data_IF_229663648343
#
_entry.id   IF_229663648343
#
_cell.length_a   1.000
_cell.length_b   1.000
_cell.length_c   1.000
_cell.angle_alpha   90.00
_cell.angle_beta   90.00
_cell.angle_gamma   90.00
#
_symmetry.space_group_name_H-M   'P 1'
#
loop_
_entity.id
_entity.type
_entity.pdbx_description
1 polymer ?
#
# COMPACT_ATOMS: atom_id res chain seq x y z
N UNK A 1 -11.30 -71.85 51.49
CA UNK A 1 -11.82 -71.45 49.59
C UNK A 1 -12.26 -70.12 49.53
N UNK A 2 -10.76 -69.13 49.54
CA UNK A 2 -11.24 -67.85 49.66
C UNK A 2 -10.53 -67.56 47.89
N UNK A 3 -11.54 -66.82 47.48
CA UNK A 3 -11.93 -66.15 45.51
C UNK A 3 -11.36 -64.63 46.27
N UNK A 4 -10.03 -64.34 45.95
CA UNK A 4 -9.57 -62.76 45.40
C UNK A 4 -10.43 -62.64 44.12
N UNK A 5 -11.05 -61.31 44.29
CA UNK A 5 -11.41 -60.27 43.27
C UNK A 5 -10.29 -59.91 42.69
N UNK A 6 -9.51 -59.52 41.63
CA UNK A 6 -8.88 -58.69 41.39
C UNK A 6 -9.81 -57.86 40.26
N UNK A 7 -9.70 -56.53 40.76
CA UNK A 7 -10.22 -55.39 39.79
C UNK A 7 -9.19 -54.33 39.05
N UNK A 8 -9.64 -54.61 37.67
CA UNK A 8 -8.64 -54.48 36.98
C UNK A 8 -8.63 -52.75 36.67
N UNK A 9 -8.53 -51.78 37.19
CA UNK A 9 -9.18 -50.01 36.92
C UNK A 9 -8.07 -49.68 35.59
N UNK A 10 -9.09 -49.70 34.49
CA UNK A 10 -8.45 -49.18 33.58
C UNK A 10 -8.66 -47.25 33.50
N UNK A 11 -7.32 -47.27 33.79
CA UNK A 11 -6.99 -45.72 33.54
C UNK A 11 -6.90 -45.17 32.01
N UNK A 12 -8.09 -44.55 31.64
CA UNK A 12 -8.12 -43.95 30.35
C UNK A 12 -7.17 -42.26 30.06
N UNK A 13 -6.20 -42.25 29.99
CA UNK A 13 -5.12 -40.95 29.83
C UNK A 13 -5.60 -40.35 28.64
N UNK A 14 -6.86 -39.83 28.94
CA UNK A 14 -7.33 -38.47 27.26
C UNK A 14 -6.54 -37.37 27.28
N UNK A 15 -5.16 -37.28 26.23
CA UNK A 15 -4.13 -36.67 26.13
C UNK A 15 -5.40 -35.84 25.56
N UNK A 16 -5.91 -34.19 26.03
CA UNK A 16 -6.29 -33.29 24.92
C UNK A 16 -5.58 -32.76 24.44
N UNK A 17 -4.82 -33.01 23.25
CA UNK A 17 -4.15 -32.20 22.26
C UNK A 17 -4.71 -30.82 22.27
N UNK A 18 -4.02 -29.97 22.96
CA UNK A 18 -4.66 -28.12 22.73
C UNK A 18 -3.88 -28.07 21.15
N UNK A 19 -4.52 -27.83 20.77
CA UNK A 19 -4.22 -26.86 19.09
C UNK A 19 -4.15 -25.78 19.79
N UNK A 20 -3.04 -25.27 19.73
CA UNK A 20 -2.70 -23.75 20.31
C UNK A 20 -2.93 -23.38 18.15
N UNK A 21 -4.01 -22.70 18.01
CA UNK A 21 -3.57 -21.65 17.00
C UNK A 21 -3.19 -20.43 17.32
N UNK A 22 -2.12 -20.97 16.43
CA UNK A 22 -1.28 -19.76 16.18
C UNK A 22 -1.83 -18.17 15.12
N UNK A 23 -2.54 -17.67 15.99
CA UNK A 23 -3.09 -16.66 15.13
C UNK A 23 -1.73 -15.81 14.52
N UNK A 24 -2.11 -16.05 13.23
CA UNK A 24 -1.10 -14.58 12.42
C UNK A 24 -1.48 -13.43 12.97
N UNK A 25 -0.46 -13.17 14.07
CA UNK A 25 0.14 -11.96 14.35
C UNK A 25 0.55 -11.17 13.13
N UNK A 26 -0.24 -10.52 12.55
CA UNK A 26 0.44 -9.70 11.72
C UNK A 26 1.43 -8.83 12.54
N UNK A 27 2.64 -8.85 11.71
CA UNK A 27 3.85 -8.38 12.58
C UNK A 27 3.61 -6.59 12.06
N UNK A 28 4.00 -6.14 14.00
CA UNK A 28 3.48 -4.59 13.78
C UNK A 28 4.43 -3.81 12.87
N UNK A 29 4.52 -3.02 12.12
CA UNK A 29 5.52 -2.17 11.86
C UNK A 29 6.19 -1.97 13.01
N UNK A 30 7.73 -1.41 12.50
CA UNK A 30 8.80 -0.80 13.68
C UNK A 30 8.87 0.33 13.46
N UNK A 31 8.68 0.66 11.97
CA UNK A 31 8.63 2.17 11.81
C UNK A 31 7.22 2.28 10.56
N UNK A 32 6.79 4.13 10.74
CA UNK A 32 5.78 4.67 10.06
C UNK A 32 6.28 5.74 8.96
N UNK A 33 6.66 5.69 7.57
CA UNK A 33 6.83 6.64 6.71
C UNK A 33 5.57 7.04 6.43
N UNK A 34 5.51 8.40 6.40
CA UNK A 34 4.53 9.36 5.66
C UNK A 34 4.88 10.24 4.98
N UNK A 35 4.35 10.16 3.70
CA UNK A 35 4.25 11.11 2.84
C UNK A 35 3.81 12.48 2.84
N UNK A 36 4.54 13.55 3.29
CA UNK A 36 4.95 15.13 3.62
C UNK A 36 6.01 15.43 2.56
N UNK A 37 6.11 17.17 2.45
CA UNK A 37 6.79 17.68 1.91
C UNK A 37 8.39 17.45 2.11
N UNK A 38 8.67 16.87 3.74
CA UNK A 38 9.88 16.59 4.05
C UNK A 38 10.23 15.31 3.61
N UNK A 39 9.76 14.19 3.15
CA UNK A 39 9.95 12.78 2.57
C UNK A 39 9.73 12.49 1.69
N UNK A 40 9.46 13.37 0.58
CA UNK A 40 9.25 12.66 -0.35
C UNK A 40 10.02 13.41 -1.46
N UNK A 41 10.10 12.54 -2.56
CA UNK A 41 10.28 13.23 -3.80
C UNK A 41 9.69 13.46 -5.29
N UNK A 42 9.63 15.00 -5.68
CA UNK A 42 8.96 14.78 -6.85
C UNK A 42 9.78 14.62 -8.14
N UNK A 43 9.30 13.56 -9.50
CA UNK A 43 9.66 13.68 -10.54
C UNK A 43 10.88 13.42 -10.98
N UNK A 44 12.07 12.71 -10.00
CA UNK A 44 13.04 12.29 -10.42
C UNK A 44 13.23 11.03 -9.47
N UNK A 45 13.93 9.74 -9.78
CA UNK A 45 14.99 9.41 -8.89
C UNK A 45 16.05 9.63 -8.62
N UNK A 46 16.54 10.07 -7.29
CA UNK A 46 17.89 10.53 -7.75
C UNK A 46 19.09 9.03 -6.58
N UNK A 47 19.75 8.41 -6.36
CA UNK A 47 20.37 7.36 -6.12
C UNK A 47 21.33 8.09 -4.86
N UNK A 48 21.86 9.81 -5.17
CA UNK A 48 22.76 10.38 -3.74
C UNK A 48 21.03 11.26 -3.35
N UNK A 49 20.44 10.90 -3.27
CA UNK A 49 19.01 11.87 -2.12
C UNK A 49 19.37 10.90 -1.01
N UNK A 50 19.45 12.24 0.08
CA UNK A 50 19.37 11.96 1.70
C UNK A 50 18.40 10.85 2.24
N UNK A 51 18.76 9.78 2.94
CA UNK A 51 17.52 9.10 2.79
C UNK A 51 16.73 9.76 4.39
N UNK A 52 15.31 9.79 3.76
CA UNK A 52 14.41 9.95 5.14
C UNK A 52 13.98 9.17 6.47
N UNK A 53 14.93 7.98 6.24
CA UNK A 53 14.38 6.86 6.91
C UNK A 53 15.47 5.64 6.85
N UNK A 54 16.34 4.96 8.24
CA UNK A 54 17.10 3.78 7.95
C UNK A 54 16.53 3.01 8.63
N UNK A 55 16.77 1.71 7.98
CA UNK A 55 16.33 0.41 8.91
C UNK A 55 17.03 -0.68 8.36
N UNK A 56 17.20 -1.84 8.85
CA UNK A 56 18.17 -3.03 8.78
C UNK A 56 17.17 -3.98 7.87
N UNK A 57 17.92 -4.79 7.24
CA UNK A 57 17.19 -5.98 7.14
C UNK A 57 15.97 -6.79 8.00
N UNK A 58 15.17 -7.16 7.17
CA UNK A 58 14.64 -7.89 8.53
C UNK A 58 13.13 -6.73 8.92
N UNK A 59 13.39 -5.56 9.10
CA UNK A 59 12.65 -4.89 9.46
C UNK A 59 10.97 -4.36 8.68
N UNK A 60 10.34 -4.30 9.06
CA UNK A 60 8.57 -4.08 8.72
C UNK A 60 8.62 -2.47 8.61
N UNK A 61 8.50 -1.92 7.09
CA UNK A 61 7.90 -0.23 7.50
C UNK A 61 6.50 -0.39 6.53
N UNK A 62 5.41 0.52 7.72
CA UNK A 62 4.36 0.77 6.98
C UNK A 62 4.20 2.10 6.02
N UNK A 63 4.19 2.43 4.96
CA UNK A 63 4.83 3.25 3.90
C UNK A 63 3.56 4.04 3.33
N UNK A 64 3.04 5.47 3.49
CA UNK A 64 1.82 6.04 2.96
C UNK A 64 2.47 6.38 1.80
N UNK A 65 1.47 6.04 0.55
CA UNK A 65 1.77 6.25 -1.07
C UNK A 65 0.36 7.87 -1.21
N UNK A 66 0.57 8.58 -2.28
CA UNK A 66 -0.42 9.45 -2.72
C UNK A 66 -0.95 9.05 -3.72
N UNK A 67 -2.19 9.38 -4.19
CA UNK A 67 -2.09 9.69 -5.53
C UNK A 67 -1.18 10.52 -6.26
N UNK A 68 -0.74 10.75 -7.91
CA UNK A 68 -0.05 11.63 -7.91
C UNK A 68 -1.17 12.68 -8.72
N UNK A 69 -1.57 13.73 -8.61
CA UNK A 69 -2.11 14.48 -9.08
C UNK A 69 -2.21 15.49 -8.67
N UNK A 70 -2.95 16.61 -9.51
CA UNK A 70 -3.08 18.62 -8.74
C UNK A 70 -4.54 17.72 -7.84
N UNK A 71 -4.41 18.37 -6.83
CA UNK A 71 -5.86 18.85 -5.84
C UNK A 71 -6.99 19.21 -6.60
N UNK A 72 -6.15 20.54 -7.76
CA UNK A 72 -7.22 21.49 -8.53
C UNK A 72 -7.86 20.70 -9.80
N UNK A 73 -6.91 19.68 -9.93
CA UNK A 73 -7.54 18.59 -11.06
C UNK A 73 -8.31 17.61 -10.77
N UNK A 74 -8.00 17.07 -9.68
CA UNK A 74 -9.41 16.05 -8.54
C UNK A 74 -10.59 16.54 -8.38
N UNK A 75 -10.28 17.85 -8.04
CA UNK A 75 -11.88 18.80 -7.86
C UNK A 75 -12.29 18.88 -8.68
N UNK A 76 -12.10 19.51 -10.02
CA UNK A 76 -12.75 19.80 -11.24
C UNK A 76 -13.49 18.45 -11.78
N UNK A 77 -12.23 17.29 -11.36
CA UNK A 77 -12.68 15.84 -12.09
C UNK A 77 -14.15 15.32 -11.15
N UNK A 78 -14.32 15.89 -9.98
CA UNK A 78 -16.12 15.61 -9.42
C UNK A 78 -15.04 14.77 -7.90
N UNK A 79 -13.82 15.10 -7.64
CA UNK A 79 -13.66 14.95 -6.32
C UNK A 79 -14.01 15.91 -4.71
N UNK A 80 -14.65 15.58 -4.00
CA UNK A 80 -15.22 16.28 -2.78
C UNK A 80 -13.71 17.25 -2.80
N UNK A 81 -13.77 18.19 -2.08
CA UNK A 81 -12.54 19.10 -1.60
C UNK A 81 -11.84 18.50 -0.48
N UNK A 82 -12.83 17.93 0.45
CA UNK A 82 -12.84 17.18 1.80
C UNK A 82 -12.39 15.76 1.62
N UNK A 83 -12.12 15.02 0.19
CA UNK A 83 -11.50 14.01 0.23
C UNK A 83 -10.26 14.01 -0.61
N UNK A 84 -9.70 14.81 -0.87
CA UNK A 84 -8.87 15.39 -1.40
C UNK A 84 -7.82 15.26 -0.26
N UNK A 85 -6.53 14.24 0.03
CA UNK A 85 -5.83 14.31 1.14
C UNK A 85 -4.87 15.74 1.46
N UNK A 86 -5.01 16.15 2.72
CA UNK A 86 -4.42 17.30 2.85
C UNK A 86 -2.72 17.28 2.83
N UNK A 87 -2.01 16.34 3.04
CA UNK A 87 -0.74 15.80 2.48
C UNK A 87 -0.40 16.02 0.88
N UNK A 88 -1.12 15.59 0.09
CA UNK A 88 -1.13 16.12 -0.85
C UNK A 88 -0.78 17.78 -1.77
N UNK A 89 -1.97 18.29 -0.84
CA UNK A 89 -2.25 19.47 -0.94
C UNK A 89 -0.54 20.33 -0.48
N UNK A 90 -0.54 19.94 0.78
CA UNK A 90 0.93 20.36 1.36
C UNK A 90 2.21 20.25 0.79
N UNK A 91 2.09 19.22 -0.44
CA UNK A 91 3.39 18.90 -0.80
C UNK A 91 3.03 19.04 -1.67
N UNK A 92 2.54 19.65 -2.64
CA UNK A 92 1.68 20.34 -3.90
C UNK A 92 2.49 21.77 -3.72
N UNK A 93 2.02 22.28 -2.41
CA UNK A 93 2.63 23.95 -2.50
C UNK A 93 3.72 23.99 -2.21
N UNK A 94 4.23 23.33 -0.64
CA UNK A 94 5.61 23.03 -0.03
C UNK A 94 6.82 22.67 -1.01
N UNK A 95 6.55 21.39 -1.80
CA UNK A 95 8.04 21.11 -2.53
C UNK A 95 7.90 21.68 -4.13
N UNK A 96 9.61 22.33 -3.74
CA UNK A 96 9.51 23.33 -5.25
C UNK A 96 10.18 22.45 -5.66
N UNK A 97 11.02 21.87 -5.78
CA UNK A 97 11.99 21.09 -6.72
C UNK A 97 11.24 20.10 -6.69
N UNK A 98 10.98 19.77 -8.19
CA UNK A 98 10.05 19.01 -9.15
C UNK A 98 11.05 18.63 -10.34
N UNK A 99 11.42 17.71 -10.68
CA UNK A 99 12.02 17.00 -11.64
C UNK A 99 10.89 16.82 -12.71
N UNK A 100 11.23 16.55 -13.80
CA UNK A 100 10.47 16.10 -15.14
C UNK A 100 9.20 14.85 -14.85
N UNK A 101 9.54 14.23 -13.89
CA UNK A 101 8.24 12.82 -14.16
C UNK A 101 7.05 13.70 -12.95
N UNK A 102 5.97 12.95 -13.38
CA UNK A 102 4.64 13.18 -12.54
C UNK A 102 4.90 12.54 -10.88
N UNK A 103 5.28 12.03 -10.71
CA UNK A 103 5.16 10.88 -9.35
C UNK A 103 5.90 11.56 -8.33
N UNK A 104 4.98 11.31 -7.23
CA UNK A 104 5.35 12.09 -5.69
C UNK A 104 5.59 10.62 -5.48
N UNK A 105 7.06 10.55 -5.11
CA UNK A 105 7.61 9.16 -4.00
C UNK A 105 7.90 9.53 -2.58
N UNK A 106 7.47 8.75 -2.11
CA UNK A 106 8.05 8.57 -0.25
C UNK A 106 9.44 8.31 -0.38
N UNK A 107 9.77 8.31 0.42
CA UNK A 107 11.35 7.86 0.42
C UNK A 107 12.19 9.20 0.03
N UNK A 108 13.79 8.96 -0.05
CA UNK A 108 14.33 7.31 0.09
C UNK A 108 14.24 6.61 1.73
N UNK A 109 14.44 5.13 1.75
CA UNK A 109 14.88 4.45 2.86
C UNK A 109 16.54 4.05 2.39
N UNK A 110 17.09 3.95 3.29
CA UNK A 110 18.04 3.27 3.37
C UNK A 110 18.18 2.21 4.36
N UNK A 111 18.76 1.06 3.93
CA UNK A 111 18.74 -0.37 4.80
C UNK A 111 20.84 -0.39 5.27
N UNK A 112 20.66 -0.42 6.62
CA UNK A 112 22.36 -0.72 6.97
C UNK A 112 22.09 -1.76 6.56
N UNK A 113 23.82 -1.78 5.79
CA UNK A 113 24.67 -2.78 5.69
C UNK A 113 24.53 -3.28 4.47
N UNK A 114 23.67 -2.76 3.93
CA UNK A 114 23.68 -2.78 1.93
C UNK A 114 24.37 -2.54 1.52
N UNK A 115 25.18 -3.36 0.33
CA UNK A 115 26.16 -2.83 -0.68
C UNK A 115 25.93 -2.98 -1.88
N UNK A 116 26.33 -1.97 -2.86
CA UNK A 116 26.39 -2.37 -4.26
C UNK A 116 26.90 -3.84 -4.87
N UNK A 117 25.64 -4.67 -5.40
CA UNK A 117 25.89 -5.66 -5.94
C UNK A 117 24.91 -6.96 -4.67
N UNK A 118 24.30 -5.97 -4.08
CA UNK A 118 23.48 -6.92 -3.21
C UNK A 118 21.86 -7.21 -3.84
N UNK A 119 21.18 -8.13 -3.72
CA UNK A 119 19.73 -8.56 -3.78
C UNK A 119 18.94 -7.70 -2.98
N UNK A 120 17.55 -6.62 -3.20
CA UNK A 120 16.95 -6.73 -2.14
C UNK A 120 15.72 -6.99 -2.34
N UNK A 121 15.66 -8.13 -1.39
CA UNK A 121 14.29 -8.48 -1.53
C UNK A 121 12.73 -7.77 -0.28
N UNK A 122 12.13 -7.29 -1.28
CA UNK A 122 10.62 -6.47 -0.37
C UNK A 122 9.85 -7.10 -0.29
N UNK A 123 9.14 -7.63 0.77
CA UNK A 123 8.01 -8.51 0.95
C UNK A 123 6.83 -7.72 1.22
N UNK A 124 5.67 -7.50 0.41
CA UNK A 124 4.72 -6.92 1.05
C UNK A 124 3.66 -7.62 1.52
N UNK A 125 3.34 -7.09 2.92
CA UNK A 125 2.53 -8.15 4.01
C UNK A 125 1.02 -7.54 3.42
N UNK A 126 0.78 -6.16 3.70
CA UNK A 126 -0.29 -5.82 3.21
C UNK A 126 -0.73 -4.24 2.37
N UNK A 127 -1.73 -4.49 1.88
CA UNK A 127 -1.86 -2.92 0.87
C UNK A 127 -3.54 -2.83 1.61
N UNK A 128 -3.24 -1.26 1.61
CA UNK A 128 -4.75 -0.83 2.73
C UNK A 128 -5.21 0.73 1.58
N UNK A 129 -6.51 0.28 1.32
CA UNK A 129 -6.66 1.84 0.22
C UNK A 129 -6.69 3.02 1.59
N UNK A 130 -5.68 4.12 1.16
CA UNK A 130 -6.16 5.17 1.98
C UNK A 130 -7.02 6.60 1.64
N UNK A 131 -7.98 6.48 0.47
CA UNK A 131 -8.65 6.98 0.00
C UNK A 131 -9.95 6.36 -1.05
N UNK A 132 -10.87 6.87 -0.89
CA UNK A 132 -12.20 6.73 -1.46
C UNK A 132 -12.37 5.93 -2.78
N UNK A 133 -11.63 6.47 -4.12
CA UNK A 133 -11.16 7.12 -5.33
C UNK A 133 -10.07 6.69 -5.61
N UNK A 134 -10.01 6.28 -6.95
CA UNK A 134 -8.89 6.40 -7.91
C UNK A 134 -9.34 7.37 -8.94
N UNK A 135 -8.68 7.45 -10.47
CA UNK A 135 -8.57 7.86 -11.45
C UNK A 135 -7.69 7.10 -12.56
N UNK A 136 -8.41 7.49 -13.62
CA UNK A 136 -7.79 7.10 -15.27
C UNK A 136 -7.90 8.48 -15.77
N UNK A 137 -6.72 8.81 -16.58
CA UNK A 137 -6.59 9.67 -17.49
C UNK A 137 -5.88 9.73 -18.29
N UNK A 138 -6.58 10.17 -19.68
CA UNK A 138 -5.74 10.36 -20.96
C UNK A 138 -5.65 11.80 -21.49
N UNK A 139 -4.92 12.35 -22.46
CA UNK A 139 -4.58 13.14 -22.95
C UNK A 139 -4.18 12.99 -24.52
N UNK A 140 -4.53 14.35 -25.66
CA UNK A 140 -3.68 13.90 -27.06
C UNK A 140 -2.26 13.45 -26.73
N UNK A 141 -1.74 12.82 -27.66
CA UNK A 141 -0.66 12.23 -27.82
C UNK A 141 -0.20 11.57 -27.33
N UNK A 142 -1.06 10.93 -25.74
CA UNK A 142 -0.78 10.13 -24.72
C UNK A 142 -1.36 9.19 -24.81
N UNK A 143 -0.86 7.10 -24.31
CA UNK A 143 -1.76 6.18 -24.58
C UNK A 143 -1.21 5.91 -25.75
N UNK A 144 -2.10 4.35 -25.87
CA UNK A 144 -1.77 3.95 -27.35
C UNK A 144 -2.34 3.89 -28.13
N UNK A 145 -3.42 4.64 -28.11
CA UNK A 145 -4.26 5.06 -28.96
C UNK A 145 -4.25 7.04 -29.26
N UNK A 146 -3.48 7.44 -29.71
CA UNK A 146 -3.36 9.02 -29.48
C UNK A 146 -4.33 9.64 -30.52
N UNK A 147 -4.42 8.61 -31.64
CA UNK A 147 -4.68 9.52 -33.13
C UNK A 147 -6.44 9.23 -33.10
N UNK A 148 -7.09 7.91 -32.07
CA UNK A 148 -8.34 7.45 -32.09
C UNK A 148 -8.78 8.68 -31.01
N UNK A 149 -8.33 9.06 -30.06
CA UNK A 149 -8.47 9.75 -28.67
C UNK A 149 -7.33 11.08 -28.80
N UNK A 150 -7.77 12.17 -29.44
CA UNK A 150 -6.70 13.26 -29.36
C UNK A 150 -7.58 14.46 -28.35
N UNK A 151 -8.19 14.14 -27.61
CA UNK A 151 -8.95 14.87 -26.43
C UNK A 151 -8.13 14.55 -25.04
N UNK A 152 -8.55 15.67 -24.38
CA UNK A 152 -8.12 15.10 -22.68
C UNK A 152 -9.44 14.39 -22.08
N UNK A 153 -9.41 13.90 -21.14
CA UNK A 153 -10.12 12.96 -20.02
C UNK A 153 -9.71 12.72 -19.12
N UNK A 154 -10.69 12.89 -17.86
CA UNK A 154 -10.16 12.16 -16.23
C UNK A 154 -11.84 12.15 -15.83
N UNK A 155 -11.54 10.76 -15.53
CA UNK A 155 -12.36 9.77 -15.12
C UNK A 155 -12.13 9.40 -13.64
N UNK A 156 -13.07 9.77 -12.38
CA UNK A 156 -12.79 9.56 -11.33
C UNK A 156 -13.41 8.06 -11.24
N UNK A 157 -12.80 6.92 -10.52
CA UNK A 157 -13.55 5.79 -10.08
C UNK A 157 -13.67 5.61 -8.98
N UNK A 158 -14.87 5.42 -8.00
CA UNK A 158 -15.28 5.32 -6.59
C UNK A 158 -14.41 3.60 -6.30
N UNK A 159 -14.26 3.61 -5.46
CA UNK A 159 -13.57 2.67 -4.25
C UNK A 159 -14.28 2.00 -3.17
N UNK A 160 -14.66 1.14 -2.81
CA UNK A 160 -15.31 0.28 -1.82
C UNK A 160 -13.91 -0.90 -1.52
N UNK A 161 -13.24 -0.25 -0.28
CA UNK A 161 -12.58 -0.80 0.67
C UNK A 161 -12.99 -1.95 1.35
N UNK A 162 -14.76 -2.08 1.55
CA UNK A 162 -15.07 -3.01 2.42
C UNK A 162 -14.81 -4.07 1.28
N UNK A 163 -15.49 -3.71 0.08
CA UNK A 163 -15.65 -4.89 -1.06
C UNK A 163 -14.35 -5.34 -1.74
N UNK A 164 -13.65 -4.39 -1.64
CA UNK A 164 -12.00 -4.41 -2.13
C UNK A 164 -12.73 -4.26 -3.88
N UNK A 165 -13.18 -3.27 -4.19
CA UNK A 165 -13.86 -3.02 -6.04
C UNK A 165 -13.37 -1.85 -5.90
N UNK A 166 -13.18 -1.73 -7.50
CA UNK A 166 -13.45 -0.53 -7.96
C UNK A 166 -14.71 -0.58 -8.97
N UNK A 167 -15.68 0.53 -8.76
CA UNK A 167 -16.57 0.61 -9.45
C UNK A 167 -16.50 1.72 -11.21
N UNK A 168 -16.10 0.87 -11.95
CA UNK A 168 -15.65 1.39 -13.03
C UNK A 168 -16.63 2.47 -13.90
N UNK A 169 -17.78 1.32 -13.94
CA UNK A 169 -19.17 2.20 -14.58
C UNK A 169 -20.27 1.22 -14.11
N UNK A 170 -21.40 1.88 -14.46
CA UNK A 170 -22.57 1.02 -14.16
C UNK A 170 -22.59 -0.32 -14.59
N UNK A 171 -22.91 -1.26 -13.81
CA UNK A 171 -22.75 -2.55 -13.81
C UNK A 171 -21.40 -2.88 -14.20
N UNK A 172 -20.24 -2.01 -13.75
CA UNK A 172 -18.55 -2.79 -14.40
C UNK A 172 -18.04 -2.19 -12.69
N UNK A 173 -17.89 -3.59 -12.31
CA UNK A 173 -17.62 -3.45 -10.71
C UNK A 173 -15.69 -4.33 -11.22
N UNK A 174 -14.52 -3.97 -10.97
CA UNK A 174 -13.48 -4.10 -10.79
C UNK A 174 -13.20 -4.66 -9.34
N UNK A 175 -12.84 -6.01 -9.36
CA UNK A 175 -11.84 -6.69 -7.88
C UNK A 175 -10.72 -6.04 -7.83
N UNK A 176 -10.54 -5.61 -6.44
CA UNK A 176 -9.02 -5.21 -5.90
C UNK A 176 -8.19 -6.68 -5.33
N UNK A 177 -7.74 -7.06 -5.77
CA UNK A 177 -7.13 -8.67 -5.33
C UNK A 177 -5.74 -8.33 -5.34
N UNK A 178 -5.18 -8.25 -4.06
CA UNK A 178 -3.64 -8.11 -4.20
C UNK A 178 -3.53 -9.48 -4.26
N UNK A 179 -2.30 -9.25 -5.19
CA UNK A 179 -1.49 -10.10 -5.74
C UNK A 179 0.35 -9.73 -5.34
N UNK A 180 0.41 -10.80 -5.02
CA UNK A 180 2.07 -10.90 -4.16
C UNK A 180 3.09 -12.32 -5.29
#
# INVERSE_FOLDING_TARGET
>A
MKRTNVILTFFALSTFALLTAQGIHAQQAAYTLKATPKTVAWGYYDAKAAPVLRIKSGDTVQIDTLITNSPKRLEAAGVPPEQVEQSLRDITEQVKDKGPGGHILTGPIYIEGAEIGDVLEVKILAIKLAIPYAYNAFGPGRGYLPDDYPYAKMKIIPLDAQRMIANFAPGIEIPLHPFF
#
